data_IF_930780079299
#
_entry.id   IF_930780079299
#
_cell.length_a   1.000
_cell.length_b   1.000
_cell.length_c   1.000
_cell.angle_alpha   90.00
_cell.angle_beta   90.00
_cell.angle_gamma   90.00
#
_symmetry.space_group_name_H-M   'P 1'
#
loop_
_entity.id
_entity.type
_entity.pdbx_description
1 polymer ?
#
# COMPACT_ATOMS: atom_id res chain seq x y z
N UNK A 1 -0.44 -6.60 4.37
CA UNK A 1 -1.84 -6.86 4.95
C UNK A 1 -2.59 -7.95 4.69
N UNK A 2 -3.45 -8.12 5.61
CA UNK A 2 -4.93 -9.27 5.11
C UNK A 2 -6.17 -8.39 5.15
N UNK A 3 -7.01 -8.33 4.08
CA UNK A 3 -8.02 -6.86 4.12
C UNK A 3 -8.92 -7.31 5.54
N UNK A 4 -8.71 -8.19 6.19
CA UNK A 4 -10.02 -7.98 7.49
C UNK A 4 -9.27 -7.16 8.45
N UNK A 5 -7.57 -6.94 8.17
CA UNK A 5 -7.56 -6.03 9.16
C UNK A 5 -7.32 -3.94 8.47
N UNK A 6 -7.52 -4.33 7.05
CA UNK A 6 -8.06 -2.88 6.28
C UNK A 6 -9.58 -2.29 7.17
N UNK A 7 -10.38 -3.42 7.06
CA UNK A 7 -11.60 -3.29 7.36
C UNK A 7 -11.78 -2.49 8.64
N UNK A 8 -11.02 -2.92 9.66
CA UNK A 8 -10.77 -2.49 11.33
C UNK A 8 -10.70 -1.36 11.48
N UNK A 9 -9.92 -0.66 10.15
CA UNK A 9 -9.68 0.75 10.48
C UNK A 9 -9.88 1.88 10.26
N UNK A 10 -10.38 3.16 10.77
CA UNK A 10 -11.03 4.16 10.63
C UNK A 10 -10.75 4.59 8.83
N UNK A 11 -11.27 5.68 8.17
CA UNK A 11 -10.79 6.13 7.57
C UNK A 11 -9.97 6.75 7.28
N UNK A 12 -9.72 7.89 7.95
CA UNK A 12 -8.51 8.81 8.37
C UNK A 12 -7.21 7.87 8.59
N UNK A 13 -7.31 6.54 9.34
CA UNK A 13 -6.02 5.94 9.39
C UNK A 13 -5.52 5.16 7.64
N UNK A 14 -6.95 5.26 7.19
CA UNK A 14 -6.41 4.34 5.52
C UNK A 14 -5.97 5.12 4.82
N UNK A 15 -6.63 6.40 4.88
CA UNK A 15 -5.60 7.51 3.85
C UNK A 15 -4.28 7.80 4.15
N UNK A 16 -4.21 7.99 5.64
CA UNK A 16 -2.62 7.96 6.27
C UNK A 16 -1.82 6.46 5.91
N UNK A 17 -2.29 5.87 5.71
CA UNK A 17 -1.48 4.20 5.13
C UNK A 17 -1.36 4.37 3.66
N UNK A 18 -2.30 4.85 3.09
CA UNK A 18 -2.25 5.08 1.44
C UNK A 18 -1.26 5.66 1.34
N UNK A 19 -1.18 7.29 1.84
CA UNK A 19 0.97 7.66 1.52
C UNK A 19 1.52 6.98 1.87
N UNK A 20 1.50 6.71 3.25
CA UNK A 20 2.96 6.00 3.60
C UNK A 20 3.28 5.25 2.68
N UNK A 21 2.17 4.22 2.23
CA UNK A 21 2.46 3.13 1.21
C UNK A 21 3.00 3.35 -0.29
N UNK A 22 2.43 4.74 -1.00
CA UNK A 22 2.72 5.56 -2.24
C UNK A 22 3.80 5.97 -2.01
N UNK A 23 4.37 6.49 -1.19
CA UNK A 23 5.84 7.22 -0.63
C UNK A 23 6.27 6.00 -0.58
N UNK A 24 6.81 4.59 0.22
CA UNK A 24 7.61 3.65 -0.22
C UNK A 24 7.45 3.00 -1.23
N UNK A 25 6.40 2.71 -1.93
CA UNK A 25 6.46 2.66 -3.47
C UNK A 25 7.81 3.37 -4.37
N UNK A 26 7.19 4.77 -4.14
CA UNK A 26 7.66 5.69 -4.66
C UNK A 26 9.77 5.68 -4.87
N UNK A 27 10.11 5.90 -3.12
CA UNK A 27 11.28 5.47 -2.77
C UNK A 27 11.59 3.91 -3.66
N UNK A 28 10.77 2.68 -3.55
CA UNK A 28 11.23 1.46 -4.01
C UNK A 28 11.43 1.88 -5.84
N UNK A 29 10.85 2.14 -6.17
CA UNK A 29 11.14 2.20 -7.66
C UNK A 29 12.08 3.41 -7.82
N UNK A 30 12.23 4.38 -7.31
CA UNK A 30 13.82 5.11 -7.26
C UNK A 30 15.23 4.75 -7.11
N UNK A 31 15.39 3.49 -5.44
CA UNK A 31 15.81 2.57 -5.56
C UNK A 31 16.37 1.62 -6.23
N UNK A 32 15.11 1.22 -7.02
CA UNK A 32 15.75 0.08 -8.28
C UNK A 32 16.55 0.14 -8.92
N UNK A 33 16.82 2.00 -9.24
CA UNK A 33 17.67 2.16 -10.47
C UNK A 33 19.58 1.77 -9.71
N UNK A 34 19.57 1.84 -8.62
CA UNK A 34 21.49 2.02 -7.79
C UNK A 34 21.63 0.70 -8.01
N UNK A 35 21.17 -0.38 -8.54
CA UNK A 35 21.87 -1.80 -7.82
C UNK A 35 21.32 -2.70 -6.63
N UNK A 36 20.70 -3.59 -6.71
CA UNK A 36 20.79 -4.99 -6.04
C UNK A 36 19.63 -4.34 -5.04
N UNK A 37 18.17 -4.71 -5.22
CA UNK A 37 16.94 -4.76 -4.71
C UNK A 37 16.45 -6.65 -4.99
N UNK A 38 17.41 -7.12 -3.71
CA UNK A 38 17.21 -8.98 -3.28
C UNK A 38 15.39 -8.63 -3.39
N UNK A 39 14.40 -7.94 -2.80
CA UNK A 39 13.29 -8.65 -2.92
C UNK A 39 11.96 -7.83 -3.63
N UNK A 40 12.38 -8.32 -4.73
CA UNK A 40 11.44 -7.54 -6.18
C UNK A 40 9.71 -7.59 -5.41
N UNK A 41 9.93 -8.79 -4.94
CA UNK A 41 8.46 -9.43 -3.95
C UNK A 41 7.57 -8.10 -3.05
N UNK A 42 8.54 -7.33 -3.23
CA UNK A 42 8.28 -5.99 -1.67
C UNK A 42 7.06 -5.37 -2.42
N UNK A 43 7.79 -4.62 -3.55
CA UNK A 43 6.50 -4.11 -4.66
C UNK A 43 5.30 -4.66 -5.13
N UNK A 44 5.28 -6.04 -5.07
CA UNK A 44 4.12 -6.61 -4.71
C UNK A 44 3.10 -6.71 -4.46
N UNK A 45 3.82 -7.11 -3.02
CA UNK A 45 2.85 -6.71 -1.62
C UNK A 45 2.43 -4.88 -1.40
N UNK A 46 3.45 -4.16 -1.53
CA UNK A 46 2.82 -3.00 -1.35
C UNK A 46 1.68 -2.09 -2.49
N UNK A 47 1.69 -2.82 -3.64
CA UNK A 47 0.93 -2.74 -4.58
C UNK A 47 -0.56 -3.50 -4.40
N UNK A 48 -0.37 -4.56 -3.80
CA UNK A 48 -1.69 -5.05 -3.19
C UNK A 48 -2.20 -4.71 -1.69
N UNK A 49 -1.78 -3.84 -1.22
CA UNK A 49 -2.21 -3.26 0.30
C UNK A 49 -2.44 -1.78 0.19
N UNK A 50 -2.24 -1.37 -1.04
CA UNK A 50 -2.65 0.25 -1.49
C UNK A 50 -3.98 -0.23 -2.21
N UNK A 51 -3.91 -1.44 -3.12
CA UNK A 51 -5.53 -1.85 -3.86
C UNK A 51 -6.49 -2.20 -3.07
N UNK A 52 -6.01 -3.48 -1.95
CA UNK A 52 -7.15 -3.27 -0.64
C UNK A 52 -7.91 -1.86 -0.16
N UNK A 53 -6.41 -1.33 0.53
CA UNK A 53 -7.23 0.07 0.90
C UNK A 53 -8.35 0.64 0.21
N UNK A 54 -8.07 0.73 -1.14
CA UNK A 54 -8.91 1.50 -1.83
C UNK A 54 -9.79 0.79 -2.11
N UNK A 55 -9.95 -0.31 -2.33
CA UNK A 55 -11.23 -1.56 -2.20
C UNK A 55 -12.08 -0.81 -1.18
N UNK A 56 -11.60 -1.30 0.34
CA UNK A 56 -12.00 -0.75 1.49
C UNK A 56 -12.98 0.67 1.36
N UNK A 57 -12.30 1.54 0.83
CA UNK A 57 -12.60 3.19 1.05
C UNK A 57 -13.99 3.19 -0.72
N UNK A 58 -13.57 2.76 -1.38
CA UNK A 58 -15.15 2.41 -2.29
C UNK A 58 -16.22 2.03 -1.81
N UNK A 59 -15.82 0.67 -0.87
CA UNK A 59 -17.05 -0.34 -0.23
C UNK A 59 -18.10 0.70 0.80
N UNK A 60 -16.89 1.72 1.31
CA UNK A 60 -17.23 2.55 2.39
C UNK A 60 -18.64 3.48 1.60
N UNK A 61 -18.00 4.15 0.21
CA UNK A 61 -18.38 5.24 -0.34
C UNK A 61 -19.90 4.71 -0.89
N UNK A 62 -20.27 3.81 -1.32
CA UNK A 62 -21.45 2.92 -1.84
C UNK A 62 -22.14 2.33 -1.16
#
# INVERSE_FOLDING_TARGET
MKAIDVRKKTDSELMKALGELEIELREFRFGMSGSRTKNVRKARGIRADIARIKLVMAEREA
#
